data_IF_902736723201
#
_entry.id   IF_902736723201
#
_cell.length_a   1.000
_cell.length_b   1.000
_cell.length_c   1.000
_cell.angle_alpha   90.00
_cell.angle_beta   90.00
_cell.angle_gamma   90.00
#
_symmetry.space_group_name_H-M   'P 1'
#
loop_
_entity.id
_entity.type
_entity.pdbx_description
1 polymer ?
#
# COMPACT_ATOMS: atom_id res chain seq x y z
N UNK A 1 -65.18 50.06 52.13
CA UNK A 1 -64.42 51.11 51.51
C UNK A 1 -63.33 50.50 51.32
N UNK A 2 -62.76 50.66 50.28
CA UNK A 2 -60.84 49.89 50.28
C UNK A 2 -60.34 48.46 50.38
N UNK A 3 -60.65 47.78 49.25
CA UNK A 3 -59.09 47.31 48.80
C UNK A 3 -58.20 46.56 49.62
N UNK A 4 -57.46 45.21 49.03
CA UNK A 4 -56.85 44.92 48.51
C UNK A 4 -56.93 43.31 48.21
N UNK A 5 -56.36 43.37 47.00
CA UNK A 5 -56.00 41.95 46.31
C UNK A 5 -55.07 41.31 46.75
N UNK A 6 -55.43 39.95 46.59
CA UNK A 6 -53.76 38.61 47.29
C UNK A 6 -54.22 38.03 45.70
N UNK A 7 -53.06 38.06 44.85
CA UNK A 7 -53.04 36.90 43.91
C UNK A 7 -51.97 35.72 44.40
N UNK A 8 -52.96 34.56 44.86
CA UNK A 8 -51.77 33.16 44.83
C UNK A 8 -50.71 32.87 43.44
N UNK A 9 -49.14 33.29 43.27
CA UNK A 9 -48.48 32.75 43.39
C UNK A 9 -47.83 31.21 43.18
N UNK A 10 -48.40 30.26 42.27
CA UNK A 10 -47.87 28.99 42.60
C UNK A 10 -46.38 28.77 42.76
N UNK A 11 -45.68 28.62 43.69
CA UNK A 11 -44.22 28.24 43.28
C UNK A 11 -43.78 27.45 42.79
N UNK A 12 -43.15 27.70 41.92
CA UNK A 12 -42.61 26.30 40.90
C UNK A 12 -41.57 26.10 41.24
N UNK A 13 -41.04 24.96 42.08
CA UNK A 13 -39.48 24.99 42.80
C UNK A 13 -38.39 24.08 41.84
N UNK A 14 -38.16 25.22 41.04
CA UNK A 14 -36.89 24.95 40.12
C UNK A 14 -35.70 24.78 41.44
N UNK A 15 -34.97 23.48 41.28
CA UNK A 15 -34.03 22.63 41.85
C UNK A 15 -33.01 23.05 40.32
N UNK A 16 -32.17 24.29 41.19
CA UNK A 16 -30.92 24.52 40.69
C UNK A 16 -30.07 23.48 40.88
N UNK A 17 -29.59 22.34 40.52
CA UNK A 17 -28.97 21.46 40.67
C UNK A 17 -27.29 22.24 40.32
N UNK A 18 -26.21 22.29 41.79
CA UNK A 18 -25.05 23.04 41.58
C UNK A 18 -24.00 22.32 40.08
N UNK A 19 -23.98 22.89 39.09
CA UNK A 19 -22.96 23.03 38.07
C UNK A 19 -21.76 22.84 38.96
N UNK A 20 -20.97 21.77 39.57
CA UNK A 20 -20.08 21.30 40.17
C UNK A 20 -18.87 22.04 39.46
N UNK A 21 -17.88 23.52 40.24
CA UNK A 21 -16.87 23.99 39.72
C UNK A 21 -16.33 23.09 39.98
N UNK A 22 -15.11 23.19 38.12
CA UNK A 22 -13.68 22.12 37.87
C UNK A 22 -12.95 22.49 38.90
N UNK A 23 -12.49 21.83 39.81
CA UNK A 23 -11.57 21.95 40.67
C UNK A 23 -9.69 22.05 40.11
N UNK A 24 -9.34 23.68 40.68
CA UNK A 24 -8.01 23.61 39.62
C UNK A 24 -7.07 22.35 39.90
N UNK A 25 -7.29 22.09 40.34
CA UNK A 25 -6.29 20.58 40.68
C UNK A 25 -6.46 19.63 39.69
N UNK A 26 -7.57 19.48 39.43
CA UNK A 26 -8.01 18.24 38.08
C UNK A 26 -6.69 18.83 36.68
N UNK A 27 -6.97 19.85 36.39
CA UNK A 27 -6.14 20.52 35.24
C UNK A 27 -5.07 20.13 34.92
N UNK A 28 -4.34 20.46 36.19
CA UNK A 28 -2.66 20.73 36.44
C UNK A 28 -2.36 18.98 36.07
N UNK A 29 -3.51 18.09 36.83
CA UNK A 29 -3.34 16.74 36.83
C UNK A 29 -3.58 16.67 35.14
N UNK A 30 -3.95 16.59 34.43
CA UNK A 30 -4.15 16.32 32.85
C UNK A 30 -3.08 17.16 31.76
N UNK A 31 -2.66 18.45 32.40
CA UNK A 31 -1.41 18.89 31.45
C UNK A 31 -0.02 17.72 32.14
N UNK A 32 -0.27 17.55 33.11
CA UNK A 32 1.18 16.53 33.55
C UNK A 32 0.83 15.57 32.85
N UNK A 33 -0.40 14.49 32.44
CA UNK A 33 -0.45 13.41 31.61
C UNK A 33 -0.25 13.85 30.11
N UNK A 34 -0.82 15.15 29.64
CA UNK A 34 -0.84 15.68 28.21
C UNK A 34 0.90 15.41 27.68
N UNK A 35 1.59 16.19 29.33
CA UNK A 35 3.35 16.07 29.18
C UNK A 35 3.33 14.68 28.75
N UNK A 36 3.21 14.05 29.65
CA UNK A 36 3.88 12.89 30.33
C UNK A 36 3.24 11.37 28.76
N UNK A 37 3.30 12.55 28.04
CA UNK A 37 2.55 11.32 26.51
C UNK A 37 4.19 11.48 25.42
N UNK A 38 4.88 12.89 25.62
CA UNK A 38 6.02 12.80 25.04
C UNK A 38 7.32 12.14 25.90
N UNK A 39 7.16 11.58 26.78
CA UNK A 39 7.91 10.71 27.58
C UNK A 39 9.34 9.96 26.72
N UNK A 40 10.22 9.46 27.15
CA UNK A 40 11.34 8.74 26.16
C UNK A 40 10.59 7.28 26.63
N UNK A 41 10.41 7.39 27.52
CA UNK A 41 9.77 5.67 28.46
C UNK A 41 8.29 5.35 28.01
N UNK A 42 8.49 4.12 27.27
CA UNK A 42 6.85 3.49 26.89
C UNK A 42 6.09 3.48 28.22
N UNK A 43 6.62 2.89 28.96
CA UNK A 43 5.34 2.79 29.85
C UNK A 43 4.66 4.02 30.71
N UNK A 44 5.48 4.88 30.82
CA UNK A 44 5.19 5.99 30.84
C UNK A 44 4.24 6.66 30.27
N UNK A 45 4.32 6.82 28.62
CA UNK A 45 3.97 7.14 27.60
C UNK A 45 2.14 6.23 27.44
N UNK A 46 2.22 4.64 28.11
CA UNK A 46 0.92 4.21 27.88
C UNK A 46 -0.12 4.80 28.98
N UNK A 47 0.94 4.41 29.94
CA UNK A 47 0.08 4.63 31.57
C UNK A 47 -0.58 6.12 31.25
N UNK A 48 0.29 7.18 30.91
CA UNK A 48 -0.25 8.50 30.47
C UNK A 48 -1.71 8.36 29.79
N UNK A 49 -1.59 7.73 28.54
CA UNK A 49 -2.42 7.74 27.59
C UNK A 49 -3.53 6.79 28.13
N UNK A 50 -3.52 5.65 28.76
CA UNK A 50 -4.58 4.95 29.54
C UNK A 50 -5.74 6.05 30.66
N UNK A 51 -4.78 6.70 31.55
CA UNK A 51 -5.11 7.57 32.59
C UNK A 51 -6.34 8.83 31.60
N UNK A 52 -5.80 9.10 30.97
CA UNK A 52 -6.54 10.38 29.66
C UNK A 52 -7.60 9.72 29.33
N UNK A 53 -7.35 8.14 28.70
CA UNK A 53 -8.65 7.78 27.92
C UNK A 53 -9.79 7.60 28.79
N UNK A 54 -9.20 7.14 30.54
CA UNK A 54 -10.50 7.28 31.48
C UNK A 54 -10.96 8.21 31.62
N UNK A 55 -10.27 9.75 32.03
CA UNK A 55 -10.76 10.75 32.19
C UNK A 55 -11.77 11.54 31.13
N UNK A 56 -11.72 10.76 29.79
CA UNK A 56 -12.39 11.31 28.90
C UNK A 56 -12.98 12.84 28.67
N UNK A 57 -14.20 12.81 29.29
CA UNK A 57 -14.70 14.33 28.69
C UNK A 57 -13.85 15.63 29.12
N UNK A 58 -13.09 15.04 30.82
CA UNK A 58 -12.30 16.21 31.02
C UNK A 58 -11.08 15.90 30.63
N UNK A 59 -10.47 15.37 30.24
CA UNK A 59 -8.96 15.40 29.10
C UNK A 59 -9.32 16.28 27.50
N UNK A 60 -10.36 16.11 27.34
CA UNK A 60 -10.63 16.32 25.83
C UNK A 60 -10.20 17.84 26.20
N UNK A 61 -10.71 19.00 26.24
CA UNK A 61 -10.40 20.77 26.41
C UNK A 61 -8.19 20.08 26.36
N UNK A 62 -8.00 19.77 27.14
CA UNK A 62 -6.29 19.87 27.32
C UNK A 62 -5.82 18.96 25.74
N UNK A 63 -6.36 18.27 25.67
CA UNK A 63 -6.16 17.23 24.30
C UNK A 63 -6.22 17.95 23.65
N UNK A 64 -7.32 18.91 23.16
CA UNK A 64 -7.19 19.56 21.53
C UNK A 64 -6.22 20.96 21.90
N UNK A 65 -6.17 21.38 23.39
CA UNK A 65 -4.71 22.43 23.19
C UNK A 65 -3.59 21.71 22.78
N UNK A 66 -3.03 20.36 22.77
CA UNK A 66 -2.31 19.62 22.86
C UNK A 66 -2.08 19.56 21.48
N UNK A 67 -2.39 19.88 20.53
CA UNK A 67 -3.10 19.60 19.29
C UNK A 67 -1.50 20.78 18.56
N UNK A 68 -1.09 21.81 19.16
CA UNK A 68 -0.59 22.36 18.66
C UNK A 68 0.89 22.93 19.89
N UNK A 69 0.66 21.53 20.56
CA UNK A 69 2.38 21.30 21.10
C UNK A 69 3.29 20.94 20.22
N UNK A 70 4.48 21.85 20.99
CA UNK A 70 6.05 21.80 20.02
C UNK A 70 6.18 20.51 19.70
N UNK A 71 6.18 19.07 20.20
CA UNK A 71 6.68 17.85 20.28
C UNK A 71 5.52 17.03 19.68
N UNK A 72 5.97 16.69 18.37
CA UNK A 72 5.43 15.66 17.34
C UNK A 72 4.58 14.87 18.09
N UNK A 73 5.10 13.89 18.44
CA UNK A 73 4.80 13.17 19.13
C UNK A 73 3.53 12.98 20.00
N UNK A 74 3.67 14.01 21.11
CA UNK A 74 2.32 14.41 22.27
C UNK A 74 1.36 14.85 21.38
N UNK A 75 1.45 15.77 20.24
CA UNK A 75 0.80 16.28 19.42
C UNK A 75 0.21 15.20 18.34
N UNK A 76 0.81 13.91 17.91
CA UNK A 76 0.28 12.30 17.22
C UNK A 76 -0.71 11.66 17.96
N UNK A 77 -0.27 11.51 19.56
CA UNK A 77 -1.06 10.68 20.53
C UNK A 77 -2.28 11.31 20.83
N UNK A 78 -2.20 12.82 20.90
CA UNK A 78 -3.55 13.79 21.67
C UNK A 78 -4.56 13.69 20.36
N UNK A 79 -3.97 13.50 18.99
CA UNK A 79 -5.19 13.06 18.18
C UNK A 79 -5.78 11.76 18.34
N UNK A 80 -5.10 10.54 18.45
CA UNK A 80 -5.37 9.41 18.72
C UNK A 80 -6.01 9.34 19.78
N UNK A 81 -5.84 10.00 20.67
CA UNK A 81 -6.56 9.95 22.37
C UNK A 81 -8.08 10.48 22.00
N UNK A 82 -8.07 11.45 21.23
CA UNK A 82 -9.38 12.09 21.20
C UNK A 82 -10.12 11.73 20.09
N UNK A 83 -9.23 10.50 18.96
CA UNK A 83 -10.47 10.04 17.86
C UNK A 83 -11.31 9.09 18.74
N UNK A 84 -10.70 8.10 19.66
CA UNK A 84 -10.69 7.12 20.70
C UNK A 84 -12.32 7.59 21.15
N UNK A 85 -12.34 8.86 22.20
CA UNK A 85 -12.68 9.32 23.15
C UNK A 85 -14.08 9.44 22.28
N UNK A 86 -13.61 9.89 21.17
CA UNK A 86 -15.19 10.50 20.35
C UNK A 86 -15.79 9.07 20.04
N UNK A 87 -15.32 8.50 19.13
CA UNK A 87 -16.12 7.03 19.10
C UNK A 87 -16.59 6.61 19.79
N UNK A 88 -16.43 6.09 21.25
CA UNK A 88 -16.98 5.70 22.33
C UNK A 88 -18.05 6.69 22.47
N UNK A 89 -18.29 8.00 22.29
CA UNK A 89 -19.07 8.96 22.68
C UNK A 89 -20.17 8.79 21.58
N UNK A 90 -19.82 8.42 20.48
CA UNK A 90 -20.49 7.98 19.27
C UNK A 90 -20.80 6.69 19.26
N UNK A 91 -21.30 5.51 20.64
CA UNK A 91 -20.90 4.42 20.28
C UNK A 91 -20.25 3.52 19.69
N UNK A 92 -19.37 3.80 18.71
CA UNK A 92 -18.44 3.18 17.95
C UNK A 92 -17.48 2.24 18.90
N UNK A 93 -17.32 1.00 18.76
CA UNK A 93 -15.67 0.34 19.34
C UNK A 93 -14.79 1.05 18.47
N UNK A 94 -13.65 2.05 19.12
CA UNK A 94 -12.64 2.05 18.52
C UNK A 94 -11.29 1.24 18.12
N UNK A 95 -11.64 -0.02 18.69
CA UNK A 95 -10.68 -0.94 18.33
C UNK A 95 -11.66 -2.24 17.55
N UNK A 96 -12.68 -1.68 17.32
CA UNK A 96 -13.22 -2.68 15.71
C UNK A 96 -12.70 -2.84 14.85
N UNK A 97 -11.65 -3.68 14.42
CA UNK A 97 -11.36 -3.56 12.82
C UNK A 97 -12.07 -3.22 12.20
N UNK A 98 -12.40 -1.95 11.30
CA UNK A 98 -12.66 -1.66 10.37
C UNK A 98 -13.23 -3.05 9.16
N UNK A 99 -13.85 -3.62 8.54
CA UNK A 99 -13.47 -4.57 7.50
C UNK A 99 -12.93 -3.44 6.46
N UNK A 100 -11.59 -3.44 6.10
CA UNK A 100 -11.02 -2.84 5.02
C UNK A 100 -10.66 -1.39 5.10
N UNK A 101 -10.07 -1.07 6.30
CA UNK A 101 -9.48 -0.23 6.52
C UNK A 101 -8.07 0.16 6.91
N UNK A 102 -7.44 0.47 6.34
CA UNK A 102 -6.07 0.76 6.78
C UNK A 102 -6.29 1.95 7.83
N UNK A 103 -5.81 2.26 9.01
CA UNK A 103 -5.44 3.32 9.69
C UNK A 103 -5.23 4.59 8.71
N UNK A 104 -5.71 5.91 9.34
CA UNK A 104 -5.52 7.44 8.90
C UNK A 104 -4.09 7.31 9.21
N UNK A 105 -3.46 7.22 7.08
CA UNK A 105 -1.66 7.79 7.47
C UNK A 105 -2.38 9.30 8.07
N UNK A 106 -1.21 9.87 8.49
CA UNK A 106 -1.19 11.26 8.82
C UNK A 106 -0.91 12.09 7.39
N UNK A 107 -2.52 12.26 7.34
CA UNK A 107 -2.61 13.09 6.15
C UNK A 107 -2.07 14.80 6.05
N UNK A 108 -0.44 14.84 5.80
CA UNK A 108 0.63 15.95 6.21
C UNK A 108 1.65 15.37 5.90
N UNK A 109 2.26 15.61 4.61
CA UNK A 109 3.56 16.09 4.49
C UNK A 109 3.28 17.75 5.24
N UNK A 110 4.26 17.84 6.18
CA UNK A 110 4.41 19.23 6.67
C UNK A 110 5.52 18.85 6.15
N UNK A 111 5.45 19.33 4.71
CA UNK A 111 6.87 20.31 4.04
C UNK A 111 7.42 21.50 4.81
N UNK A 112 8.59 20.99 5.17
CA UNK A 112 9.51 22.37 6.23
C UNK A 112 9.48 23.59 5.64
N UNK A 113 8.55 24.13 6.10
CA UNK A 113 8.76 25.64 5.73
C UNK A 113 10.43 26.26 6.26
N UNK A 114 11.24 26.20 5.36
CA UNK A 114 12.57 26.85 6.05
C UNK A 114 12.68 28.46 5.72
N UNK A 115 12.23 28.97 7.26
CA UNK A 115 12.28 29.96 8.11
C UNK A 115 13.31 30.58 7.30
N UNK A 116 14.04 31.55 6.47
CA UNK A 116 15.17 32.61 6.39
C UNK A 116 15.33 33.30 7.49
N UNK A 117 16.12 34.17 7.82
CA UNK A 117 15.97 35.04 9.18
C UNK A 117 15.95 36.23 8.16
N UNK A 118 15.38 37.27 8.78
CA UNK A 118 15.15 38.60 7.85
C UNK A 118 16.71 39.43 8.22
N UNK A 119 16.85 39.86 7.05
CA UNK A 119 17.59 41.07 7.09
C UNK A 119 17.82 41.99 5.46
N UNK A 120 17.71 43.44 6.19
CA UNK A 120 18.17 44.58 5.23
C UNK A 120 16.88 45.21 4.27
N UNK A 121 16.96 46.28 4.04
CA UNK A 121 15.50 47.17 3.73
C UNK A 121 15.75 47.45 2.32
N UNK A 122 14.36 47.68 1.73
CA UNK A 122 14.47 47.99 0.47
C UNK A 122 12.70 48.22 0.31
N UNK A 123 12.82 49.67 -0.52
CA UNK A 123 11.98 50.11 -1.08
C UNK A 123 10.17 49.94 -0.97
N UNK A 124 9.20 50.74 -0.60
CA UNK A 124 7.90 50.88 -0.75
C UNK A 124 7.57 50.66 -2.55
N UNK A 125 6.99 49.70 -2.75
CA UNK A 125 6.19 50.17 -4.22
C UNK A 125 5.94 48.67 -5.67
N UNK A 126 6.32 47.45 -5.11
CA UNK A 126 6.43 46.22 -5.90
C UNK A 126 6.13 45.21 -4.74
N UNK A 127 4.71 45.00 -5.02
CA UNK A 127 4.52 43.28 -4.50
C UNK A 127 5.24 42.76 -5.11
N UNK A 128 5.53 41.13 -4.80
CA UNK A 128 6.40 40.70 -5.35
C UNK A 128 5.89 39.57 -6.36
N UNK A 129 5.76 39.49 -7.63
CA UNK A 129 5.14 38.47 -8.82
C UNK A 129 5.56 37.23 -8.41
N UNK A 130 4.87 36.61 -7.09
CA UNK A 130 5.55 34.70 -7.26
C UNK A 130 5.53 34.22 -8.45
N UNK A 131 6.07 34.08 -9.37
CA UNK A 131 5.68 33.51 -10.53
C UNK A 131 5.46 31.56 -10.08
N UNK A 132 4.94 31.52 -10.18
CA UNK A 132 4.43 30.05 -9.52
C UNK A 132 5.02 29.11 -10.98
N UNK A 133 6.09 28.64 -11.08
CA UNK A 133 6.26 27.94 -12.18
C UNK A 133 5.97 26.17 -11.45
N UNK A 134 4.16 25.72 -12.01
CA UNK A 134 3.69 25.28 -12.03
C UNK A 134 4.69 23.90 -12.94
N UNK A 135 5.82 23.13 -12.33
CA UNK A 135 5.86 22.02 -12.73
C UNK A 135 4.68 20.97 -13.21
N UNK A 136 5.19 20.24 -14.02
CA UNK A 136 3.76 19.49 -14.82
C UNK A 136 4.26 18.34 -13.99
N UNK A 137 3.18 17.78 -13.03
CA UNK A 137 3.07 16.98 -11.87
C UNK A 137 4.04 15.92 -11.80
N UNK A 138 4.92 15.48 -11.79
CA UNK A 138 6.15 14.70 -11.92
C UNK A 138 5.27 12.99 -11.49
N UNK A 139 4.79 12.48 -12.59
CA UNK A 139 3.71 11.23 -12.38
C UNK A 139 3.86 10.55 -11.18
N UNK A 140 2.73 10.67 -10.43
CA UNK A 140 2.55 9.74 -9.30
C UNK A 140 3.45 8.57 -9.04
N UNK A 141 4.47 8.22 -8.27
CA UNK A 141 5.21 7.00 -8.46
C UNK A 141 4.08 5.81 -8.84
N UNK A 142 4.14 5.59 -10.04
CA UNK A 142 3.18 4.54 -10.64
C UNK A 142 3.23 3.37 -9.36
N UNK A 143 1.71 2.87 -9.14
CA UNK A 143 1.01 1.87 -8.09
C UNK A 143 2.46 1.21 -8.08
N UNK A 144 3.03 0.88 -6.80
CA UNK A 144 4.02 -0.55 -6.79
C UNK A 144 3.27 -1.33 -7.32
N UNK A 145 3.71 -1.61 -8.27
CA UNK A 145 2.79 -3.22 -9.15
C UNK A 145 3.18 -4.03 -7.93
N UNK A 146 1.95 -4.56 -8.14
CA UNK A 146 1.80 -5.31 -6.90
C UNK A 146 3.01 -6.80 -6.37
N UNK A 147 3.39 -6.30 -5.89
CA UNK A 147 5.35 -7.40 -5.60
C UNK A 147 4.82 -8.84 -6.33
N UNK A 148 6.06 -9.15 -6.85
CA UNK A 148 5.88 -10.76 -7.92
C UNK A 148 6.00 -12.09 -6.58
N UNK A 149 4.93 -12.58 -6.76
CA UNK A 149 4.93 -13.67 -5.67
C UNK A 149 6.12 -14.16 -5.40
N UNK A 150 6.97 -14.54 -6.32
CA UNK A 150 8.41 -14.85 -5.84
C UNK A 150 9.21 -14.16 -5.00
N UNK A 151 9.23 -12.94 -5.42
CA UNK A 151 9.79 -11.80 -4.97
C UNK A 151 9.36 -11.42 -3.25
N UNK A 152 8.01 -11.66 -3.21
CA UNK A 152 7.13 -11.17 -1.66
C UNK A 152 7.87 -12.85 -1.06
N UNK A 153 7.49 -13.88 -1.02
CA UNK A 153 8.40 -15.18 -0.43
C UNK A 153 9.81 -14.65 -0.55
N UNK A 154 10.99 -14.45 -1.15
CA UNK A 154 11.86 -14.47 -0.81
C UNK A 154 12.26 -12.91 0.13
N UNK A 155 11.53 -11.68 0.36
CA UNK A 155 11.20 -11.21 0.97
C UNK A 155 11.19 -11.36 2.70
N UNK A 156 9.86 -12.68 2.78
CA UNK A 156 9.88 -13.57 4.20
C UNK A 156 10.50 -14.15 4.45
N UNK A 157 11.35 -15.14 3.61
CA UNK A 157 12.11 -16.31 4.08
C UNK A 157 13.65 -15.35 4.89
N UNK A 158 14.11 -14.14 3.66
CA UNK A 158 14.76 -13.46 4.61
C UNK A 158 14.46 -12.80 5.96
N UNK A 159 13.52 -12.05 6.13
CA UNK A 159 12.74 -11.60 7.78
C UNK A 159 12.86 -13.19 8.64
N UNK A 160 12.10 -14.02 8.26
CA UNK A 160 12.33 -14.97 8.81
C UNK A 160 13.85 -15.86 9.36
N UNK A 161 14.85 -15.94 8.59
CA UNK A 161 15.97 -15.99 8.69
C UNK A 161 16.22 -15.11 9.97
N UNK A 162 16.06 -13.62 9.73
CA UNK A 162 16.92 -12.69 10.61
C UNK A 162 15.92 -12.84 12.06
N UNK A 163 14.83 -13.41 12.18
CA UNK A 163 14.33 -13.82 13.06
C UNK A 163 14.79 -14.95 14.27
N UNK A 164 15.09 -15.85 13.29
CA UNK A 164 15.77 -17.16 13.66
C UNK A 164 17.47 -16.85 14.23
N UNK A 165 17.87 -16.20 13.69
CA UNK A 165 19.28 -16.16 13.70
C UNK A 165 19.06 -15.23 15.29
N UNK A 166 18.12 -14.22 15.48
CA UNK A 166 17.96 -13.51 17.22
C UNK A 166 17.41 -14.55 18.11
N UNK A 167 16.85 -15.68 17.62
CA UNK A 167 16.16 -16.38 18.84
C UNK A 167 17.31 -17.01 19.26
N UNK A 168 18.84 -17.63 18.05
CA UNK A 168 20.11 -18.63 18.21
C UNK A 168 20.95 -17.49 19.10
N UNK A 169 20.73 -16.52 19.03
CA UNK A 169 21.75 -15.10 19.75
C UNK A 169 21.32 -15.62 21.32
N UNK A 170 19.62 -15.22 21.16
CA UNK A 170 19.23 -15.25 22.60
C UNK A 170 19.46 -16.38 23.26
N UNK A 171 19.41 -17.82 22.50
CA UNK A 171 19.24 -18.72 22.74
C UNK A 171 20.99 -18.99 23.55
N UNK A 172 21.77 -18.41 23.30
CA UNK A 172 23.38 -18.38 23.50
C UNK A 172 23.38 -17.36 24.54
N UNK A 173 22.81 -16.36 24.88
CA UNK A 173 22.93 -14.91 26.05
C UNK A 173 22.69 -16.29 26.92
N UNK A 174 21.56 -16.27 26.68
CA UNK A 174 20.68 -16.60 27.93
C UNK A 174 21.83 -18.34 28.57
N UNK A 175 22.79 -18.55 28.90
CA UNK A 175 23.66 -19.20 29.38
C UNK A 175 23.30 -20.05 30.69
N UNK A 176 23.19 -18.77 31.54
CA UNK A 176 22.57 -18.84 33.25
C UNK A 176 21.73 -19.84 33.40
N UNK A 177 20.46 -19.34 32.44
CA UNK A 177 18.63 -20.05 32.44
C UNK A 177 18.35 -21.05 31.38
N UNK A 178 19.06 -22.47 31.70
CA UNK A 178 18.73 -23.91 30.68
C UNK A 178 16.87 -23.59 30.42
N UNK A 179 16.12 -23.60 31.12
CA UNK A 179 14.64 -23.59 30.61
C UNK A 179 14.46 -22.45 29.81
N UNK A 180 15.02 -21.18 29.65
CA UNK A 180 15.24 -20.17 28.86
C UNK A 180 15.40 -20.10 27.83
N UNK A 181 16.88 -20.77 28.02
CA UNK A 181 18.12 -20.97 26.39
C UNK A 181 17.09 -22.29 25.47
N UNK A 182 16.68 -23.31 26.49
CA UNK A 182 15.97 -24.27 25.33
C UNK A 182 14.52 -24.15 24.76
N UNK A 183 13.92 -23.14 25.50
CA UNK A 183 12.88 -21.67 24.75
C UNK A 183 13.05 -21.33 23.80
N UNK A 184 14.18 -20.69 23.49
CA UNK A 184 14.85 -19.46 22.69
C UNK A 184 15.16 -20.97 21.27
N UNK A 185 15.96 -21.88 21.42
CA UNK A 185 16.48 -23.06 20.81
C UNK A 185 15.20 -23.67 20.42
N UNK A 186 14.23 -24.12 20.70
CA UNK A 186 12.91 -24.31 20.05
C UNK A 186 11.98 -23.43 19.51
N UNK A 187 12.22 -22.09 19.44
CA UNK A 187 11.56 -20.78 18.72
C UNK A 187 12.97 -20.73 17.76
N UNK A 188 13.60 -20.63 17.68
CA UNK A 188 14.43 -21.05 16.55
C UNK A 188 14.59 -22.00 15.43
N UNK A 189 14.48 -23.24 15.80
CA UNK A 189 13.92 -24.48 15.26
C UNK A 189 12.26 -24.26 14.47
N UNK A 190 11.58 -23.76 15.11
CA UNK A 190 10.35 -23.36 14.69
C UNK A 190 11.19 -22.48 13.10
N UNK A 191 10.95 -21.36 13.34
CA UNK A 191 11.59 -20.44 12.34
C UNK A 191 12.38 -21.65 11.14
N UNK A 192 13.31 -22.23 11.77
CA UNK A 192 13.93 -23.20 10.23
C UNK A 192 12.70 -23.92 9.37
N UNK A 193 11.86 -24.19 10.31
CA UNK A 193 10.57 -25.46 9.30
C UNK A 193 10.08 -24.29 8.99
N UNK A 194 9.78 -22.87 9.54
CA UNK A 194 8.86 -21.46 8.74
C UNK A 194 9.53 -21.70 7.28
N UNK A 195 10.90 -21.07 7.66
CA UNK A 195 11.62 -20.90 6.22
C UNK A 195 12.11 -21.62 5.51
N UNK A 196 11.99 -23.50 5.88
CA UNK A 196 11.90 -24.54 4.97
C UNK A 196 10.62 -24.44 3.94
N UNK A 197 9.62 -24.12 4.53
CA UNK A 197 8.40 -24.33 4.39
C UNK A 197 8.19 -23.28 2.79
N UNK A 198 8.67 -21.90 3.23
CA UNK A 198 8.84 -20.81 2.61
C UNK A 198 9.70 -20.95 1.06
N UNK A 199 10.83 -21.83 1.29
CA UNK A 199 11.58 -21.90 0.39
C UNK A 199 10.67 -23.13 -0.39
N UNK A 200 10.56 -24.19 -0.02
CA UNK A 200 9.75 -25.02 -0.80
C UNK A 200 8.58 -24.18 -1.63
N UNK A 201 7.83 -23.88 -0.93
CA UNK A 201 6.90 -22.65 -1.61
C UNK A 201 7.18 -21.82 -2.80
N UNK A 202 8.36 -21.49 -2.90
CA UNK A 202 9.22 -20.57 -3.66
C UNK A 202 9.93 -21.60 -4.56
N UNK A 203 9.85 -22.34 -4.34
CA UNK A 203 10.60 -23.56 -4.96
C UNK A 203 9.55 -23.95 -6.48
N UNK A 204 8.35 -24.39 -5.66
CA UNK A 204 7.06 -24.44 -6.37
C UNK A 204 6.77 -23.29 -7.40
N UNK A 205 6.65 -21.98 -6.64
CA UNK A 205 6.61 -21.11 -7.87
C UNK A 205 7.76 -21.05 -8.43
N UNK A 206 9.22 -21.05 -8.20
CA UNK A 206 9.82 -21.05 -9.46
C UNK A 206 10.04 -22.14 -10.03
N UNK A 207 9.63 -23.29 -9.89
CA UNK A 207 9.13 -24.22 -10.81
C UNK A 207 8.54 -24.43 -11.39
N UNK A 208 6.91 -23.89 -11.00
CA UNK A 208 6.16 -23.73 -12.12
C UNK A 208 6.17 -22.90 -13.13
N UNK A 209 7.03 -21.09 -12.48
CA UNK A 209 7.75 -20.84 -13.46
C UNK A 209 8.87 -20.86 -14.41
N UNK A 210 9.60 -22.05 -13.50
CA UNK A 210 10.56 -23.05 -14.23
C UNK A 210 10.23 -24.25 -14.69
N UNK A 211 9.07 -24.24 -15.38
CA UNK A 211 8.58 -25.46 -16.90
C UNK A 211 9.58 -25.11 -17.81
N UNK A 212 10.81 -25.58 -17.92
CA UNK A 212 11.53 -24.68 -19.01
C UNK A 212 10.06 -25.00 -19.96
N UNK A 213 10.44 -23.89 -21.06
CA UNK A 213 8.69 -23.94 -22.14
C UNK A 213 8.53 -24.78 -22.49
N UNK A 214 7.38 -25.20 -22.33
CA UNK A 214 7.18 -26.36 -22.75
C UNK A 214 7.18 -26.56 -24.48
N UNK A 215 7.79 -27.55 -25.10
CA UNK A 215 7.96 -27.19 -26.33
C UNK A 215 6.62 -26.85 -26.98
N UNK A 216 5.61 -26.57 -26.48
CA UNK A 216 4.27 -25.99 -26.83
C UNK A 216 3.98 -24.37 -27.17
N UNK A 217 5.00 -23.66 -26.39
CA UNK A 217 5.18 -22.57 -26.43
C UNK A 217 6.04 -21.33 -27.64
N UNK A 218 6.81 -22.24 -28.07
CA UNK A 218 7.79 -22.11 -28.65
C UNK A 218 8.18 -20.91 -30.02
N UNK A 219 6.78 -20.60 -30.43
CA UNK A 219 7.24 -19.03 -30.76
C UNK A 219 7.75 -18.10 -30.71
N UNK A 220 7.27 -17.65 -29.27
CA UNK A 220 7.55 -16.37 -28.75
C UNK A 220 6.73 -15.11 -28.97
N UNK A 221 5.65 -15.21 -29.31
CA UNK A 221 4.59 -14.50 -30.21
C UNK A 221 3.71 -14.18 -29.50
N UNK A 222 3.16 -12.92 -28.78
CA UNK A 222 2.09 -12.33 -28.18
C UNK A 222 1.29 -11.43 -29.17
N UNK A 223 -0.01 -12.26 -29.36
CA UNK A 223 -1.03 -11.73 -30.25
C UNK A 223 -2.51 -11.57 -29.48
N UNK A 224 -3.33 -10.52 -30.18
CA UNK A 224 -4.51 -10.66 -29.92
C UNK A 224 -5.43 -10.23 -31.16
N UNK A 225 -6.37 -9.97 -31.14
CA UNK A 225 -7.48 -9.82 -31.95
C UNK A 225 -7.45 -8.01 -32.83
N UNK A 226 -7.71 -7.83 -33.77
CA UNK A 226 -7.65 -6.59 -33.76
C UNK A 226 -9.03 -5.77 -34.08
N UNK A 227 -8.67 -4.32 -34.04
CA UNK A 227 -10.02 -4.05 -34.11
C UNK A 227 -10.75 -3.76 -35.58
N UNK A 228 -11.84 -4.03 -35.98
CA UNK A 228 -12.73 -3.80 -37.07
C UNK A 228 -12.14 -2.89 -38.19
N UNK A 229 -11.84 -1.38 -37.60
CA UNK A 229 -11.26 -0.72 -38.25
C UNK A 229 -10.21 -1.00 -39.17
N UNK A 230 -8.98 -1.67 -38.28
CA UNK A 230 -8.18 -1.63 -39.08
C UNK A 230 -8.09 -2.91 -40.04
N UNK A 231 -8.90 -3.84 -39.37
CA UNK A 231 -8.96 -5.13 -40.88
C UNK A 231 -10.00 -4.50 -42.24
N UNK A 232 -10.35 -3.73 -41.94
CA UNK A 232 -11.46 -3.21 -42.99
C UNK A 232 -10.42 -2.25 -43.65
N UNK A 233 -9.44 -1.53 -42.82
CA UNK A 233 -8.49 -0.26 -44.00
C UNK A 233 -7.30 -1.58 -44.19
N UNK A 234 -6.76 -2.67 -44.57
CA UNK A 234 -6.11 -3.25 -44.63
C UNK A 234 -6.38 -4.59 -45.44
N UNK A 235 -7.74 -4.68 -45.97
CA UNK A 235 -8.42 -5.11 -46.92
C UNK A 235 -8.87 -7.06 -46.69
N UNK A 236 -8.79 -7.00 -45.12
CA UNK A 236 -8.30 -8.44 -44.48
C UNK A 236 -9.82 -9.02 -44.40
N UNK A 237 -10.49 -9.71 -44.79
CA UNK A 237 -11.71 -10.06 -44.91
C UNK A 237 -12.08 -10.74 -43.25
N UNK A 238 -11.48 -11.71 -42.84
CA UNK A 238 -11.32 -12.55 -41.84
C UNK A 238 -10.24 -12.85 -40.74
N UNK A 239 -10.30 -13.79 -40.46
CA UNK A 239 -9.08 -14.11 -39.46
C UNK A 239 -8.19 -12.65 -39.10
N UNK A 240 -7.20 -13.35 -39.10
CA UNK A 240 -5.76 -12.31 -38.70
C UNK A 240 -5.40 -12.04 -37.35
N UNK A 241 -4.11 -12.52 -37.04
CA UNK A 241 -3.88 -12.06 -35.17
C UNK A 241 -2.55 -11.11 -35.43
N UNK A 242 -3.02 -9.41 -34.27
CA UNK A 242 -2.40 -8.81 -34.54
C UNK A 242 -1.45 -8.85 -33.42
N UNK A 243 0.07 -8.93 -33.54
CA UNK A 243 1.26 -9.39 -32.68
C UNK A 243 1.45 -8.25 -31.66
N UNK A 244 1.41 -7.57 -30.53
CA UNK A 244 1.05 -7.13 -29.87
C UNK A 244 2.36 -7.03 -28.69
N UNK A 245 3.73 -7.80 -28.70
CA UNK A 245 4.50 -7.77 -28.25
C UNK A 245 5.48 -9.46 -28.79
N UNK A 246 6.51 -9.18 -28.87
CA UNK A 246 7.33 -10.79 -28.90
C UNK A 246 8.38 -10.53 -27.94
N UNK A 247 8.50 -11.62 -27.86
CA UNK A 247 9.34 -12.35 -26.42
C UNK A 247 11.02 -12.28 -27.05
N UNK A 248 11.48 -11.98 -26.65
CA UNK A 248 13.12 -11.28 -26.53
C UNK A 248 14.04 -13.47 -26.69
N UNK A 249 14.56 -12.95 -27.76
CA UNK A 249 15.65 -14.19 -28.01
C UNK A 249 14.82 -15.15 -28.63
N UNK A 250 13.64 -15.25 -28.83
CA UNK A 250 12.11 -16.26 -29.43
C UNK A 250 12.73 -16.94 -30.69
N UNK A 251 12.37 -17.72 -31.21
CA UNK A 251 12.37 -18.21 -32.77
C UNK A 251 11.56 -16.70 -33.57
N UNK A 252 10.21 -16.46 -33.19
CA UNK A 252 9.81 -15.19 -33.73
C UNK A 252 10.55 -14.13 -34.19
N UNK A 253 11.36 -13.70 -32.94
CA UNK A 253 12.17 -12.67 -33.07
C UNK A 253 13.64 -12.75 -33.86
N UNK A 254 13.77 -14.12 -33.65
CA UNK A 254 15.72 -14.44 -34.72
C UNK A 254 14.99 -14.11 -35.90
N UNK A 255 13.90 -14.74 -36.31
CA UNK A 255 13.13 -14.72 -38.40
C UNK A 255 12.95 -13.51 -38.27
N UNK A 256 12.36 -12.31 -37.39
CA UNK A 256 12.11 -10.84 -37.34
C UNK A 256 11.04 -10.64 -37.73
N UNK A 257 10.22 -11.40 -36.83
CA UNK A 257 8.65 -10.97 -36.46
C UNK A 257 8.87 -9.72 -35.53
N UNK A 258 7.68 -8.54 -35.87
CA UNK A 258 8.06 -7.35 -35.23
C UNK A 258 6.50 -7.06 -34.45
N UNK A 259 6.33 -6.55 -33.89
CA UNK A 259 5.21 -5.44 -33.45
C UNK A 259 4.46 -5.08 -34.26
N UNK A 260 3.25 -5.36 -33.89
CA UNK A 260 2.39 -4.51 -35.15
C UNK A 260 2.10 -5.09 -36.38
N UNK A 261 2.98 -6.65 -37.00
CA UNK A 261 2.62 -7.42 -37.94
C UNK A 261 1.27 -8.06 -37.58
N UNK A 262 0.63 -8.25 -38.75
CA UNK A 262 -0.69 -9.31 -38.52
C UNK A 262 0.11 -10.48 -39.36
N UNK A 263 -0.55 -11.51 -38.24
CA UNK A 263 -0.45 -13.11 -39.24
C UNK A 263 -1.37 -13.46 -39.67
N UNK A 264 -1.56 -13.23 -40.41
CA UNK A 264 -2.81 -14.64 -41.66
C UNK A 264 -2.98 -15.48 -41.74
N UNK A 265 -2.04 -16.52 -41.80
CA UNK A 265 -1.76 -17.33 -42.02
C UNK A 265 -0.36 -18.31 -41.44
N UNK A 266 -0.15 -19.66 -40.86
CA UNK A 266 0.42 -20.52 -40.31
C UNK A 266 0.81 -21.58 -40.65
N UNK A 267 1.72 -22.19 -41.12
CA UNK A 267 1.68 -23.40 -42.30
C UNK A 267 0.64 -23.89 -43.38
N UNK A 268 0.25 -22.34 -44.23
CA UNK A 268 -0.67 -21.99 -44.98
C UNK A 268 -1.91 -22.39 -44.71
N UNK A 269 -2.19 -22.35 -43.08
CA UNK A 269 -3.53 -22.52 -42.54
C UNK A 269 -4.00 -21.10 -41.94
N UNK A 270 -5.17 -20.38 -42.27
CA UNK A 270 -5.69 -19.13 -41.53
C UNK A 270 -5.51 -19.77 -40.10
N UNK A 271 -5.36 -18.29 -39.75
CA UNK A 271 -4.74 -18.00 -38.15
C UNK A 271 -6.12 -16.91 -37.56
N UNK A 272 -7.13 -17.86 -36.74
CA UNK A 272 -8.10 -16.33 -36.32
C UNK A 272 -7.94 -16.07 -34.40
N UNK A 273 -7.20 -17.41 -34.09
CA UNK A 273 -6.93 -17.09 -32.68
C UNK A 273 -5.52 -17.83 -32.21
N UNK A 274 -4.93 -17.08 -31.11
CA UNK A 274 -3.71 -17.75 -30.46
C UNK A 274 -3.46 -19.09 -30.22
N UNK A 275 -4.42 -20.20 -29.94
CA UNK A 275 -4.25 -21.49 -30.12
C UNK A 275 -4.29 -22.21 -31.45
N UNK A 276 -4.82 -21.88 -32.35
CA UNK A 276 -4.67 -21.94 -34.12
C UNK A 276 -3.07 -21.91 -34.13
N UNK A 277 -2.54 -20.30 -33.69
CA UNK A 277 -1.22 -20.61 -34.41
C UNK A 277 0.10 -21.36 -33.40
N UNK A 278 -0.45 -21.19 -32.25
CA UNK A 278 0.28 -22.27 -31.09
C UNK A 278 0.24 -23.70 -31.66
N UNK A 279 -1.20 -24.43 -31.90
CA UNK A 279 -1.29 -25.61 -32.90
C UNK A 279 -0.23 -26.12 -34.07
N UNK A 280 -0.23 -24.72 -34.94
CA UNK A 280 0.40 -24.59 -36.27
C UNK A 280 2.04 -24.96 -35.59
N UNK A 281 2.42 -24.11 -34.53
CA UNK A 281 3.75 -24.39 -34.03
C UNK A 281 4.03 -25.43 -33.69
N UNK A 282 3.44 -26.70 -32.54
CA UNK A 282 3.47 -27.78 -31.96
C UNK A 282 3.41 -28.84 -33.12
N UNK A 283 2.42 -28.37 -34.36
CA UNK A 283 2.94 -29.75 -35.44
C UNK A 283 3.94 -29.70 -36.15
N UNK A 284 4.71 -29.16 -36.52
CA UNK A 284 5.98 -29.37 -36.37
C UNK A 284 7.41 -30.15 -36.20
N UNK A 285 7.89 -30.53 -36.94
CA UNK A 285 9.18 -31.36 -36.04
C UNK A 285 10.34 -30.75 -35.90
N UNK A 286 11.27 -31.14 -34.91
CA UNK A 286 12.09 -30.41 -34.16
C UNK A 286 13.30 -30.13 -35.84
N UNK A 287 13.28 -28.93 -36.25
CA UNK A 287 14.30 -28.26 -37.42
C UNK A 287 13.28 -27.99 -38.46
N UNK A 288 11.76 -28.32 -38.61
CA UNK A 288 11.31 -27.93 -39.72
C UNK A 288 10.96 -26.21 -39.48
N UNK A 289 10.84 -25.98 -40.31
CA UNK A 289 10.42 -24.34 -40.56
C UNK A 289 9.33 -24.24 -40.39
N UNK A 290 8.68 -22.90 -39.89
CA UNK A 290 6.92 -22.62 -40.16
C UNK A 290 7.21 -21.16 -40.94
N UNK A 291 6.27 -22.04 -42.13
CA UNK A 291 6.06 -20.31 -42.85
C UNK A 291 4.53 -19.76 -42.23
N UNK A 292 5.20 -18.32 -41.76
CA UNK A 292 3.66 -17.90 -41.18
C UNK A 292 3.71 -16.64 -42.48
N UNK A 293 2.81 -16.20 -42.92
CA UNK A 293 1.98 -15.31 -43.98
C UNK A 293 1.40 -14.31 -42.85
N UNK A 294 2.12 -12.73 -43.06
CA UNK A 294 2.18 -11.30 -42.38
C UNK A 294 2.05 -10.35 -42.89
N UNK A 295 1.34 -9.23 -42.41
CA UNK A 295 1.16 -8.03 -43.26
C UNK A 295 1.55 -7.02 -42.19
N UNK A 296 2.67 -6.33 -42.87
CA UNK A 296 3.65 -5.52 -42.54
C UNK A 296 3.26 -4.32 -43.30
N UNK A 297 2.93 -2.62 -42.37
CA UNK A 297 2.89 -1.49 -43.11
C UNK A 297 1.99 -1.51 -44.33
N UNK A 298 0.94 -2.71 -44.36
CA UNK A 298 0.01 -2.89 -45.61
C UNK A 298 0.93 -3.73 -46.79
N UNK A 299 1.68 -4.15 -46.48
CA UNK A 299 2.50 -5.36 -47.47
C UNK A 299 2.34 -6.54 -47.24
N UNK A 300 2.14 -7.71 -47.91
CA UNK A 300 1.98 -8.64 -47.50
C UNK A 300 3.72 -9.31 -47.31
N UNK A 301 3.96 -9.84 -46.03
CA UNK A 301 5.63 -10.53 -46.78
C UNK A 301 5.33 -12.07 -45.79
N UNK A 302 5.94 -13.41 -46.43
CA UNK A 302 6.46 -14.32 -45.53
C UNK A 302 7.79 -14.47 -44.94
N UNK A 303 7.17 -14.76 -44.01
CA UNK A 303 9.01 -15.43 -42.95
C UNK A 303 8.25 -16.80 -42.39
N UNK A 304 10.12 -17.09 -42.57
CA UNK A 304 10.46 -18.59 -42.20
C UNK A 304 11.07 -18.54 -40.54
N UNK A 305 9.92 -19.19 -39.32
CA UNK A 305 10.66 -19.63 -38.49
C UNK A 305 10.92 -20.71 -38.30
N UNK A 306 12.44 -20.69 -37.46
CA UNK A 306 13.16 -22.26 -37.39
C UNK A 306 13.50 -21.47 -35.95
#
# INVERSE_FOLDING_TARGET
MKRNVARGCLAVLVLLSPVARADEGDGDRVAALVAALGSEEFDAREAAARELETLAAEAVPHLKAALSHEDPEVRWRAERILARIEARAQGRDPDAAEPGGAPPRPSGLQQRFFRLPAGAPGAPGQAPRVQIQIVPGGQAPAQAQPADPASRLKSQIERTERRRQRYEERAKENTDDPEKAEKYADRAKEMEEEKKALAEELEKIEEGAAEPPRREDYLGIVAGDMAPALRAQLDIPEGGLLVEEIVPDSPAAKSGVLRYDIVLSAAGRPVSDLGELRRAGESLQAGDALRLSLVRKGERIELLIR
#
